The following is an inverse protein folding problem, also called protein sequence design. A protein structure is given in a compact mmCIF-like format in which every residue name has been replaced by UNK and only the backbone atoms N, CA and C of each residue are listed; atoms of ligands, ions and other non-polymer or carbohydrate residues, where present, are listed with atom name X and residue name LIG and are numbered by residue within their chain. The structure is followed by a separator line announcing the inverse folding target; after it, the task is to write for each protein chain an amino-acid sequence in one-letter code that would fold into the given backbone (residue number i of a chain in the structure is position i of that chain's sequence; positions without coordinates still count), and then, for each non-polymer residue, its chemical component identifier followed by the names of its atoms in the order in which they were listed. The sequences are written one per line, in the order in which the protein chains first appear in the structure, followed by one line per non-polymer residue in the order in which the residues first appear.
data_IF_191392023557
#
_entry.id   IF_191392023557
#
_cell.length_a   1.000
_cell.length_b   1.000
_cell.length_c   1.000
_cell.angle_alpha   90.00
_cell.angle_beta   90.00
_cell.angle_gamma   90.00
#
_symmetry.space_group_name_H-M   'P 1'
#
loop_
_entity.id
_entity.type
_entity.pdbx_description
1 polymer ?
#
# COMPACT_ATOMS: atom_id res chain seq x y z
N UNK A 1 11.61 -15.88 19.37
CA UNK A 1 11.01 -15.56 18.44
C UNK A 1 9.84 -14.01 18.07
N UNK A 2 8.75 -13.72 18.52
CA UNK A 2 7.53 -12.79 18.75
C UNK A 2 8.73 -11.62 19.43
N UNK A 3 9.12 -11.53 20.52
CA UNK A 3 10.18 -10.40 20.83
C UNK A 3 11.24 -9.58 19.64
N UNK A 4 11.75 -10.38 19.50
CA UNK A 4 13.41 -10.47 18.27
C UNK A 4 12.18 -9.61 16.99
N UNK A 5 11.03 -10.30 17.01
CA UNK A 5 10.15 -9.85 15.50
C UNK A 5 9.83 -8.18 15.94
N UNK A 6 9.48 -7.75 16.99
CA UNK A 6 8.77 -6.64 17.48
C UNK A 6 10.27 -5.99 17.38
N UNK A 7 11.47 -5.74 17.72
CA UNK A 7 12.35 -5.17 17.83
C UNK A 7 12.53 -5.06 16.24
N UNK A 8 12.58 -5.71 15.79
CA UNK A 8 13.22 -5.71 13.78
C UNK A 8 12.13 -4.84 13.28
N UNK A 9 11.07 -5.14 13.60
CA UNK A 9 9.99 -4.22 12.40
C UNK A 9 9.77 -2.78 13.27
N UNK A 10 10.35 -2.75 14.91
CA UNK A 10 10.39 -1.57 15.37
C UNK A 10 11.55 -0.49 14.64
N UNK A 11 12.55 -1.34 14.40
CA UNK A 11 13.58 -0.79 13.44
C UNK A 11 13.14 -0.18 12.00
N UNK A 12 12.40 -1.44 11.46
CA UNK A 12 11.79 -1.41 9.90
C UNK A 12 11.15 0.03 9.43
N UNK A 13 9.84 0.10 10.97
CA UNK A 13 8.89 1.34 11.39
C UNK A 13 10.31 2.98 11.32
N UNK A 14 10.73 3.09 12.09
CA UNK A 14 11.62 4.03 11.95
C UNK A 14 12.30 3.90 10.65
N UNK A 15 13.06 3.22 10.02
CA UNK A 15 13.23 3.58 8.52
C UNK A 15 12.18 3.99 7.70
N UNK A 16 11.35 3.29 7.64
CA UNK A 16 10.17 3.65 6.37
C UNK A 16 9.10 4.48 6.65
N UNK A 17 9.14 5.27 8.07
CA UNK A 17 7.61 5.93 8.30
C UNK A 17 8.22 7.12 9.20
N UNK A 18 9.12 7.04 9.75
CA UNK A 18 10.17 8.16 11.15
C UNK A 18 9.12 8.88 12.16
N UNK A 19 8.38 7.40 12.41
CA UNK A 19 7.60 7.24 13.67
C UNK A 19 6.05 6.81 13.35
N UNK A 20 5.03 7.12 14.39
CA UNK A 20 4.04 5.59 14.25
C UNK A 20 4.38 4.66 14.82
N UNK A 21 3.85 3.67 15.29
CA UNK A 21 3.11 2.54 16.14
C UNK A 21 3.87 1.70 15.42
N UNK A 22 4.46 0.50 15.84
CA UNK A 22 4.29 -0.93 15.42
C UNK A 22 3.83 -2.15 16.53
N UNK A 23 3.36 -3.35 15.67
CA UNK A 23 3.46 -4.45 16.52
C UNK A 23 3.22 -5.45 16.00
N UNK A 24 3.83 -6.33 16.96
CA UNK A 24 3.83 -8.05 16.01
C UNK A 24 3.27 -8.87 17.15
N UNK A 25 2.54 -9.51 16.68
CA UNK A 25 2.05 -10.31 17.25
C UNK A 25 2.06 -12.08 16.43
N UNK A 26 2.45 -13.03 17.27
CA UNK A 26 2.52 -14.64 16.72
C UNK A 26 1.63 -15.46 17.45
N UNK A 27 1.05 -16.61 16.93
CA UNK A 27 0.66 -17.92 17.23
C UNK A 27 0.79 -19.16 16.69
N UNK A 28 0.74 -19.95 17.61
CA UNK A 28 1.07 -21.64 16.98
C UNK A 28 0.12 -21.89 16.01
N UNK A 29 0.79 -22.91 15.18
CA UNK A 29 -0.35 -23.57 14.17
C UNK A 29 0.23 -25.01 14.60
N UNK A 30 -0.56 -26.18 14.38
CA UNK A 30 -0.36 -27.43 14.24
C UNK A 30 0.90 -27.88 13.72
N UNK A 31 1.28 -27.16 12.14
CA UNK A 31 2.39 -27.61 11.31
C UNK A 31 3.26 -26.44 10.89
N UNK A 32 3.31 -25.58 12.01
CA UNK A 32 3.94 -24.41 12.32
C UNK A 32 3.92 -23.12 13.06
N UNK A 33 3.84 -21.88 12.35
CA UNK A 33 3.04 -20.85 13.13
C UNK A 33 2.64 -19.34 12.20
N UNK A 34 1.59 -18.23 12.72
CA UNK A 34 1.44 -17.40 11.98
C UNK A 34 1.82 -16.31 12.78
N UNK A 35 0.82 -15.22 12.13
CA UNK A 35 1.46 -14.08 13.03
C UNK A 35 0.60 -12.89 12.35
N UNK A 36 0.90 -11.53 12.90
CA UNK A 36 0.15 -10.15 12.60
C UNK A 36 1.67 -9.04 12.79
N UNK A 37 2.36 -8.77 11.50
CA UNK A 37 2.54 -7.54 11.66
C UNK A 37 1.49 -6.38 11.59
N UNK A 38 1.61 -5.51 12.32
CA UNK A 38 0.88 -3.58 12.14
C UNK A 38 1.81 -2.65 12.12
N UNK A 39 1.64 -1.79 11.45
CA UNK A 39 2.07 -0.47 11.19
C UNK A 39 0.94 0.27 11.53
N UNK A 40 1.17 1.49 12.41
CA UNK A 40 -0.19 2.50 11.82
C UNK A 40 1.05 3.74 12.00
N UNK A 41 0.92 4.96 10.92
CA UNK A 41 1.06 5.98 11.03
C UNK A 41 0.38 6.82 10.82
N UNK A 42 0.27 7.83 11.70
CA UNK A 42 -0.87 9.08 11.75
C UNK A 42 0.45 10.50 11.25
N UNK A 43 0.30 11.26 10.20
CA UNK A 43 0.33 12.76 9.86
C UNK A 43 -0.80 13.58 9.46
N UNK A 44 -0.02 14.50 10.42
CA UNK A 44 -0.91 16.17 10.04
C UNK A 44 -0.20 16.97 10.02
N UNK A 45 0.40 16.99 8.77
CA UNK A 45 1.22 18.49 7.92
C UNK A 45 0.20 19.10 8.08
N UNK A 46 0.60 20.17 8.76
CA UNK A 46 -0.26 21.83 8.76
C UNK A 46 -1.31 21.62 9.88
N UNK A 47 -2.16 22.68 9.55
CA UNK A 47 -3.49 22.80 10.26
C UNK A 47 -4.89 21.79 9.80
N UNK A 48 -4.86 21.92 8.42
CA UNK A 48 -5.70 21.51 7.55
C UNK A 48 -5.74 20.34 6.72
N UNK A 49 -4.67 19.53 6.97
CA UNK A 49 -4.82 18.36 6.37
C UNK A 49 -4.55 17.10 7.06
N UNK A 50 -4.77 16.37 7.35
CA UNK A 50 -4.50 14.77 8.12
C UNK A 50 -4.29 13.81 7.04
N UNK A 51 -3.34 12.48 7.37
CA UNK A 51 -3.19 11.42 6.77
C UNK A 51 -2.80 10.47 7.74
N UNK A 52 -3.47 9.25 7.23
CA UNK A 52 -3.44 7.86 8.09
C UNK A 52 -3.23 6.94 7.30
N UNK A 53 -1.92 5.98 7.27
CA UNK A 53 -1.60 5.07 7.23
C UNK A 53 -1.62 3.99 7.75
N UNK A 54 -2.32 2.60 7.80
CA UNK A 54 -2.24 1.82 8.24
C UNK A 54 -2.07 0.05 7.45
N UNK A 55 -1.05 -0.27 8.04
CA UNK A 55 -0.19 -1.99 7.71
C UNK A 55 -0.95 -3.12 8.01
N UNK A 56 -1.61 -3.84 7.56
CA UNK A 56 -1.70 -5.26 8.29
C UNK A 56 -1.14 -6.45 7.46
N UNK A 57 -0.17 -6.78 7.96
CA UNK A 57 0.32 -8.36 7.28
C UNK A 57 0.19 -9.31 8.19
N UNK A 58 -0.52 -10.18 7.90
CA UNK A 58 -1.15 -11.29 8.40
C UNK A 58 -0.82 -12.10 7.47
N UNK A 59 0.46 -13.51 8.26
CA UNK A 59 1.26 -14.37 7.65
C UNK A 59 1.19 -16.01 8.42
N UNK A 60 1.58 -16.72 8.11
CA UNK A 60 1.47 -17.98 7.95
C UNK A 60 3.36 -19.09 7.52
N UNK A 61 3.44 -19.64 8.49
CA UNK A 61 4.82 -20.06 7.76
C UNK A 61 4.80 -22.00 8.73
N UNK A 62 4.45 -22.41 7.52
CA UNK A 62 3.99 -23.63 7.65
C UNK A 62 5.89 -24.52 7.13
N UNK A 63 5.88 -25.27 8.25
CA UNK A 63 7.11 -25.87 8.41
C UNK A 63 7.32 -27.41 7.67
N UNK A 64 7.61 -27.35 6.49
CA UNK A 64 7.82 -28.65 5.37
C UNK A 64 9.70 -29.02 5.59
N UNK A 65 9.76 -30.42 5.26
CA UNK A 65 11.54 -30.71 5.63
C UNK A 65 12.56 -30.45 5.45
N UNK A 66 12.43 -29.43 4.01
CA UNK A 66 13.91 -28.75 3.86
C UNK A 66 13.23 -27.13 3.39
N UNK A 67 12.27 -27.17 3.57
CA UNK A 67 12.01 -25.32 3.36
C UNK A 67 11.03 -25.09 4.64
N UNK A 68 10.72 -23.55 4.73
CA UNK A 68 9.33 -23.14 4.97
C UNK A 68 8.53 -22.67 4.24
N UNK A 69 7.16 -23.04 3.59
CA UNK A 69 6.42 -22.31 3.19
C UNK A 69 5.38 -20.85 4.14
N UNK A 70 5.33 -19.22 3.59
CA UNK A 70 4.89 -18.32 3.91
C UNK A 70 3.91 -18.00 3.04
N UNK A 71 2.80 -17.68 3.72
CA UNK A 71 1.37 -17.42 2.59
C UNK A 71 1.42 -15.94 3.59
N UNK A 72 1.83 -14.88 3.12
CA UNK A 72 1.92 -13.42 3.01
C UNK A 72 0.26 -12.64 2.83
N UNK A 73 -0.57 -12.35 3.45
CA UNK A 73 -1.62 -11.88 2.74
C UNK A 73 -1.56 -10.25 3.65
N UNK A 74 -1.46 -9.11 2.89
CA UNK A 74 -1.27 -8.02 3.66
C UNK A 74 -2.28 -6.86 2.72
N UNK A 75 -2.87 -5.93 4.04
CA UNK A 75 -3.88 -5.10 3.87
C UNK A 75 -3.35 -3.98 3.73
N UNK A 76 -2.72 -2.91 3.34
CA UNK A 76 -3.06 -1.49 3.35
C UNK A 76 -3.99 -0.43 3.24
N UNK A 77 -4.32 0.67 4.13
CA UNK A 77 -5.43 1.19 4.40
C UNK A 77 -4.80 2.79 4.35
N UNK A 78 -5.41 3.41 3.44
CA UNK A 78 -4.77 5.25 3.24
C UNK A 78 -6.00 5.81 3.41
N UNK A 79 -6.09 6.62 4.54
CA UNK A 79 -6.78 8.07 4.38
C UNK A 79 -6.16 9.36 4.51
N UNK A 80 -6.79 10.09 3.65
CA UNK A 80 -6.23 11.49 3.28
C UNK A 80 -7.65 12.09 3.29
N UNK A 81 -7.24 12.89 4.62
CA UNK A 81 -8.66 14.21 4.48
C UNK A 81 -7.58 15.66 4.40
N UNK A 82 -8.41 16.76 3.42
CA UNK A 82 -7.79 17.80 3.62
C UNK A 82 -9.85 18.84 4.25
N UNK A 83 -9.88 19.23 5.36
CA UNK A 83 -10.36 20.19 5.92
C UNK A 83 -11.12 21.38 5.39
N UNK A 84 -10.22 22.06 4.08
CA UNK A 84 -10.39 22.71 3.20
C UNK A 84 -10.40 24.34 4.36
N UNK A 85 -8.98 24.45 5.02
CA UNK A 85 -9.08 25.89 5.69
C UNK A 85 -9.09 27.01 4.96
N UNK A 86 -9.49 28.09 6.04
CA UNK A 86 -10.09 29.11 4.71
C UNK A 86 -8.96 29.65 4.02
N UNK A 87 -7.93 29.79 3.79
CA UNK A 87 -7.28 29.97 2.24
C UNK A 87 -7.45 28.72 1.16
N UNK A 88 -7.74 27.53 1.39
CA UNK A 88 -7.38 26.22 0.52
C UNK A 88 -8.23 26.74 -0.54
N UNK A 89 -7.89 26.71 -1.76
CA UNK A 89 -8.26 26.90 -3.29
C UNK A 89 -9.22 25.28 -3.67
N UNK A 90 -8.28 24.25 -2.37
CA UNK A 90 -9.18 22.79 -2.79
C UNK A 90 -10.35 22.44 -2.44
N UNK A 91 -10.66 23.72 -1.41
CA UNK A 91 -12.18 22.87 -0.08
C UNK A 91 -11.77 22.11 0.52
N UNK A 92 -13.10 21.14 1.30
CA UNK A 92 -12.72 19.82 1.52
C UNK A 92 -12.68 18.64 0.64
N UNK A 93 -11.59 17.63 1.04
CA UNK A 93 -11.71 16.40 0.11
C UNK A 93 -11.42 15.69 0.93
N UNK A 94 -11.91 14.13 0.79
CA UNK A 94 -11.42 13.37 1.92
C UNK A 94 -11.44 12.10 0.55
N UNK A 95 -10.27 11.25 1.01
CA UNK A 95 -9.72 10.41 -0.20
C UNK A 95 -8.97 9.26 0.48
N UNK A 96 -9.90 7.94 0.54
CA UNK A 96 -9.87 7.04 1.39
C UNK A 96 -9.97 5.79 0.85
N UNK A 97 -9.20 5.30 1.35
CA UNK A 97 -9.73 2.91 0.93
C UNK A 97 -8.83 2.31 1.21
N UNK A 98 -8.51 1.01 0.84
CA UNK A 98 -7.50 0.20 1.12
C UNK A 98 -7.28 -0.70 -0.25
N UNK A 99 -6.15 -1.50 0.13
CA UNK A 99 -5.54 -2.63 -1.10
C UNK A 99 -5.29 -3.61 -0.54
N UNK A 100 -5.67 -4.94 -0.93
CA UNK A 100 -5.18 -6.22 -0.10
C UNK A 100 -4.55 -7.08 -1.26
N UNK A 101 -3.37 -7.51 -0.81
CA UNK A 101 -2.90 -8.67 -1.74
C UNK A 101 -2.89 -9.58 -0.83
N UNK A 102 -1.80 -11.01 -1.62
CA UNK A 102 -1.62 -12.28 -1.06
C UNK A 102 -0.29 -12.65 -1.90
N UNK A 103 0.59 -13.04 -1.20
CA UNK A 103 1.54 -14.28 -1.90
C UNK A 103 2.01 -14.97 -0.98
N UNK A 104 2.75 -16.43 -1.86
CA UNK A 104 3.28 -17.22 -1.37
C UNK A 104 4.61 -17.62 -1.54
N UNK A 105 5.50 -17.57 -0.76
CA UNK A 105 6.60 -18.02 -1.24
C UNK A 105 7.84 -19.14 -0.62
N UNK A 106 7.98 -19.91 -0.93
CA UNK A 106 8.75 -21.57 -0.01
C UNK A 106 10.17 -20.57 0.03
N UNK A 107 10.68 -20.64 1.13
CA UNK A 107 12.33 -19.77 1.66
C UNK A 107 12.64 -21.34 2.47
N UNK A 108 14.36 -21.35 2.42
CA UNK A 108 14.67 -21.95 3.44
C UNK A 108 15.17 -21.58 4.85
N UNK A 109 14.59 -22.07 5.76
CA UNK A 109 14.75 -21.06 7.32
C UNK A 109 14.94 -22.55 7.95
N UNK A 110 16.50 -22.75 8.43
CA UNK A 110 16.65 -23.48 9.28
C UNK A 110 16.72 -22.76 11.53
N UNK A 111 16.96 -21.26 11.39
CA UNK A 111 16.84 -20.27 12.54
C UNK A 111 15.64 -20.05 12.71
N UNK A 112 15.48 -19.07 13.75
CA UNK A 112 14.37 -18.28 14.04
C UNK A 112 14.81 -16.71 13.27
N UNK A 113 15.82 -16.41 13.38
CA UNK A 113 16.60 -15.08 12.70
C UNK A 113 16.28 -15.42 11.26
N UNK A 114 16.49 -16.57 10.70
CA UNK A 114 15.99 -16.39 9.09
C UNK A 114 15.00 -16.19 8.94
N UNK A 115 13.84 -17.05 9.64
CA UNK A 115 12.54 -16.78 9.74
C UNK A 115 11.75 -15.74 10.02
N UNK A 116 12.77 -14.94 10.39
CA UNK A 116 11.98 -13.24 10.99
C UNK A 116 12.30 -12.52 9.87
N UNK A 117 13.69 -12.46 9.31
CA UNK A 117 14.37 -11.84 7.87
C UNK A 117 13.72 -12.46 6.66
N UNK A 118 13.52 -13.83 6.59
CA UNK A 118 11.63 -14.07 5.54
C UNK A 118 11.16 -13.06 5.37
N UNK A 119 10.10 -13.23 6.68
CA UNK A 119 8.60 -12.47 7.02
C UNK A 119 9.11 -11.07 6.97
N UNK A 120 10.26 -10.18 7.25
CA UNK A 120 10.95 -9.02 6.93
C UNK A 120 10.78 -8.76 5.37
N UNK A 121 11.69 -9.44 4.99
CA UNK A 121 11.51 -9.20 3.31
C UNK A 121 10.29 -9.01 2.63
N UNK A 122 9.67 -10.33 3.03
CA UNK A 122 8.10 -10.74 2.45
C UNK A 122 7.16 -9.30 2.37
N UNK A 123 7.45 -8.76 3.65
CA UNK A 123 6.64 -7.32 4.05
C UNK A 123 7.05 -6.29 3.13
N UNK A 124 8.05 -6.28 3.33
CA UNK A 124 9.39 -5.16 2.79
C UNK A 124 8.98 -5.12 1.29
N UNK A 125 9.11 -6.05 0.29
CA UNK A 125 8.72 -6.10 -0.92
C UNK A 125 7.11 -6.18 -1.27
N UNK A 126 6.44 -6.77 -0.40
CA UNK A 126 5.24 -6.45 -0.46
C UNK A 126 4.06 -4.80 -0.59
N UNK A 127 4.96 -4.33 1.12
CA UNK A 127 4.33 -2.76 1.19
C UNK A 127 5.21 -2.10 -0.40
N UNK A 128 6.39 -2.66 -0.81
CA UNK A 128 6.51 -1.24 -1.37
C UNK A 128 5.84 -1.65 -2.48
N UNK A 129 5.27 -2.20 -3.34
CA UNK A 129 4.45 -2.67 -4.59
C UNK A 129 3.03 -2.20 -4.13
N UNK A 130 2.70 -2.44 -2.75
CA UNK A 130 1.06 -1.95 -2.70
C UNK A 130 1.41 -0.30 -2.66
N UNK A 131 2.27 0.19 -1.94
CA UNK A 131 2.52 1.65 -2.22
C UNK A 131 2.82 2.62 -3.08
N UNK A 132 3.39 1.61 -4.63
CA UNK A 132 3.46 2.07 -6.07
C UNK A 132 2.16 2.33 -6.43
N UNK A 133 1.42 1.18 -6.47
CA UNK A 133 -0.08 0.82 -6.94
C UNK A 133 -1.16 2.15 -6.31
N UNK A 134 -1.12 1.86 -4.65
CA UNK A 134 -2.12 3.00 -4.01
C UNK A 134 -1.45 4.26 -4.82
N UNK A 135 -0.21 5.07 -4.81
CA UNK A 135 -0.12 6.36 -5.31
C UNK A 135 -0.78 6.04 -7.16
N UNK A 136 -0.83 4.98 -7.93
CA UNK A 136 -1.25 5.14 -9.52
C UNK A 136 -2.87 5.17 -9.32
N UNK A 137 -3.22 4.47 -8.13
CA UNK A 137 -5.07 4.51 -8.42
C UNK A 137 -5.56 5.78 -7.53
N UNK A 138 -4.94 6.21 -6.70
CA UNK A 138 -5.27 6.95 -5.38
C UNK A 138 -5.35 8.47 -6.36
N UNK A 139 -4.34 9.01 -6.94
CA UNK A 139 -4.10 9.75 -7.27
C UNK A 139 -4.54 10.29 -8.74
N UNK A 140 -3.69 8.89 -9.58
CA UNK A 140 -4.24 8.86 -11.32
C UNK A 140 -5.76 8.75 -11.75
N UNK A 141 -6.57 7.48 -11.13
CA UNK A 141 -7.30 7.44 -11.30
C UNK A 141 -8.68 8.77 -10.54
N UNK A 142 -8.66 8.89 -9.63
CA UNK A 142 -9.74 9.98 -9.43
C UNK A 142 -9.49 11.00 -10.05
N UNK A 143 -8.40 11.69 -9.92
CA UNK A 143 -7.97 12.96 -10.91
C UNK A 143 -8.59 12.43 -12.51
N UNK A 144 -8.30 11.56 -12.78
CA UNK A 144 -9.05 11.55 -14.33
C UNK A 144 -10.18 11.05 -14.52
N UNK A 145 -11.32 11.19 -13.50
CA UNK A 145 -12.95 10.16 -13.47
C UNK A 145 -13.38 12.04 -12.89
N UNK A 146 -12.71 12.86 -11.96
CA UNK A 146 -13.25 14.45 -11.89
C UNK A 146 -12.65 15.25 -13.01
N UNK A 147 -11.52 14.90 -14.07
CA UNK A 147 -11.38 15.67 -15.12
C UNK A 147 -12.06 15.26 -15.74
N UNK A 148 -12.53 13.90 -16.59
CA UNK A 148 -13.80 13.37 -17.28
C UNK A 148 -15.21 14.19 -16.95
N UNK A 149 -15.30 14.82 -15.91
CA UNK A 149 -17.20 14.93 -15.34
C UNK A 149 -16.92 16.71 -15.27
N UNK A 150 -15.55 17.08 -14.99
CA UNK A 150 -15.66 18.75 -15.23
C UNK A 150 -13.92 19.09 -16.47
N UNK A 151 -14.49 19.11 -17.63
CA UNK A 151 -13.31 19.30 -18.23
C UNK A 151 -13.48 21.10 -18.18
N UNK A 152 -11.62 21.56 -17.99
CA UNK A 152 -11.12 22.36 -18.15
C UNK A 152 -11.12 23.00 -19.34
N UNK A 153 -10.95 22.26 -20.68
CA UNK A 153 -10.51 22.92 -21.64
C UNK A 153 -11.98 22.86 -22.39
N UNK A 154 -12.31 23.72 -23.48
CA UNK A 154 -13.90 23.88 -24.53
C UNK A 154 -13.81 22.74 -24.87
N UNK A 155 -15.47 22.49 -25.09
CA UNK A 155 -16.05 21.42 -25.20
C UNK A 155 -15.57 21.22 -26.69
N UNK A 156 -15.35 22.13 -27.64
CA UNK A 156 -14.38 22.24 -28.57
C UNK A 156 -13.26 21.86 -28.82
N UNK A 157 -12.30 21.21 -28.02
CA UNK A 157 -11.10 21.38 -28.05
C UNK A 157 -11.00 19.77 -27.72
N UNK A 158 -12.02 19.28 -27.02
CA UNK A 158 -11.82 17.97 -26.78
C UNK A 158 -13.06 17.17 -27.80
N UNK A 159 -13.29 18.13 -28.80
CA UNK A 159 -13.85 17.32 -29.80
C UNK A 159 -12.70 17.60 -31.26
N UNK A 160 -11.73 18.31 -31.26
CA UNK A 160 -10.49 18.10 -32.03
C UNK A 160 -9.77 17.20 -31.63
N UNK A 161 -9.55 17.56 -30.47
CA UNK A 161 -8.65 16.03 -29.85
C UNK A 161 -9.10 14.58 -30.36
N UNK A 162 -10.76 14.05 -30.02
CA UNK A 162 -11.27 13.11 -30.52
C UNK A 162 -11.17 12.94 -32.03
N UNK A 163 -11.17 14.37 -33.17
CA UNK A 163 -11.06 13.91 -33.73
C UNK A 163 -9.79 13.52 -34.96
N UNK A 164 -8.70 14.03 -34.12
CA UNK A 164 -7.54 14.65 -34.43
C UNK A 164 -6.75 12.12 -34.03
N UNK A 165 -7.45 12.08 -32.93
CA UNK A 165 -7.72 10.39 -32.64
C UNK A 165 -7.51 9.67 -33.63
N UNK A 166 -9.12 10.07 -34.05
CA UNK A 166 -10.10 9.24 -35.49
C UNK A 166 -9.21 9.32 -36.42
N UNK A 167 -8.64 10.37 -36.72
CA UNK A 167 -7.50 10.56 -37.83
C UNK A 167 -6.48 9.66 -38.26
N UNK A 168 -5.72 9.62 -37.11
CA UNK A 168 -4.63 8.50 -36.52
C UNK A 168 -4.94 7.13 -36.57
N UNK A 169 -5.85 6.99 -36.04
CA UNK A 169 -6.75 5.21 -36.05
C UNK A 169 -6.93 5.08 -37.36
N UNK A 170 -7.59 6.19 -38.50
CA UNK A 170 -8.13 5.73 -39.52
C UNK A 170 -6.43 5.57 -40.04
N UNK A 171 -5.86 6.57 -40.33
CA UNK A 171 -4.01 6.28 -40.59
C UNK A 171 -3.16 5.36 -40.90
N UNK A 172 -3.57 4.52 -39.29
CA UNK A 172 -2.72 3.30 -39.13
C UNK A 172 -3.52 1.84 -39.76
N UNK A 173 -4.86 1.97 -39.92
CA UNK A 173 -5.71 1.10 -40.52
C UNK A 173 -5.45 0.75 -42.47
N UNK A 174 -4.74 1.99 -42.98
CA UNK A 174 -4.04 2.01 -43.97
C UNK A 174 -2.78 1.39 -44.80
#
# INVERSE_FOLDING_TARGET
MEVRANEAFDVYRELYYEGGVSSVYFWNLDDGFAGVVLLKKVATPGTASEGTWDSIHVFEAIDRARFTQYNLTSTVILSLANTGGSDSALGEMDLSGNMTRQIEMELPAETEEQQIANIGRLVEDMELKMRNLLQEVYFGKAKDVVGDLRSLGSLSEAGRDREAQREVIGSMRR
#
